data_IF_894126668347
#
_entry.id   IF_894126668347
#
_cell.length_a   1.000
_cell.length_b   1.000
_cell.length_c   1.000
_cell.angle_alpha   90.00
_cell.angle_beta   90.00
_cell.angle_gamma   90.00
#
_symmetry.space_group_name_H-M   'P 1'
#
loop_
_entity.id
_entity.type
_entity.pdbx_description
1 polymer ?
#
# COMPACT_ATOMS: atom_id res chain seq x y z
N UNK A 1 -13.35 3.97 -20.09
CA UNK A 1 -14.32 4.24 -20.72
C UNK A 1 -14.24 5.69 -21.06
N UNK A 2 -14.26 6.08 -22.41
CA UNK A 2 -14.20 7.53 -22.83
C UNK A 2 -15.50 8.53 -22.55
N UNK A 3 -14.97 9.11 -22.03
CA UNK A 3 -15.65 10.85 -21.87
C UNK A 3 -15.25 11.72 -22.33
N UNK A 4 -15.43 12.27 -23.25
CA UNK A 4 -15.03 13.60 -24.06
C UNK A 4 -13.70 13.86 -24.63
N UNK A 5 -13.48 13.19 -26.29
CA UNK A 5 -13.48 13.18 -27.12
C UNK A 5 -11.26 14.09 -26.87
N UNK A 6 -10.56 14.40 -25.94
CA UNK A 6 -9.57 14.13 -26.19
C UNK A 6 -8.28 13.24 -25.15
N UNK A 7 -7.32 13.29 -25.63
CA UNK A 7 -6.41 12.38 -25.07
C UNK A 7 -5.78 12.89 -23.64
N UNK A 8 -6.50 12.00 -23.11
CA UNK A 8 -6.11 12.40 -21.19
C UNK A 8 -4.94 11.69 -21.26
N UNK A 9 -3.65 12.11 -21.03
CA UNK A 9 -2.30 11.56 -21.08
C UNK A 9 -2.54 10.54 -19.59
N UNK A 10 -2.17 9.49 -19.48
CA UNK A 10 -1.99 8.83 -18.30
C UNK A 10 -1.64 9.48 -17.21
N UNK A 11 -2.55 9.65 -16.09
CA UNK A 11 -2.41 10.33 -15.10
C UNK A 11 -1.59 8.94 -13.80
N UNK A 12 -0.50 9.05 -13.73
CA UNK A 12 0.68 7.65 -13.02
C UNK A 12 1.87 7.49 -13.21
N UNK A 13 2.20 8.10 -14.64
CA UNK A 13 3.45 7.68 -15.70
C UNK A 13 4.26 8.97 -15.49
N UNK A 14 4.24 9.72 -14.65
CA UNK A 14 5.51 10.71 -14.62
C UNK A 14 6.02 10.83 -13.13
N UNK A 15 7.53 10.41 -13.38
CA UNK A 15 8.33 10.57 -12.77
C UNK A 15 8.50 8.56 -11.35
N UNK A 16 9.03 8.42 -10.75
CA UNK A 16 9.66 7.23 -10.30
C UNK A 16 8.28 6.10 -9.66
N UNK A 17 7.20 6.77 -9.88
CA UNK A 17 6.01 6.06 -9.21
C UNK A 17 4.82 4.52 -9.37
N UNK A 18 5.07 4.38 -11.17
CA UNK A 18 4.75 3.42 -11.93
C UNK A 18 6.34 3.05 -12.53
N UNK A 19 6.98 2.17 -12.07
CA UNK A 19 7.88 1.50 -13.11
C UNK A 19 7.92 0.54 -13.41
N UNK A 20 8.66 -0.40 -14.01
CA UNK A 20 8.80 -1.68 -14.17
C UNK A 20 9.73 -2.23 -13.70
N UNK A 21 10.81 -1.72 -12.68
CA UNK A 21 11.52 -2.62 -11.79
C UNK A 21 11.48 -1.18 -10.61
N UNK A 22 11.63 -1.48 -9.43
CA UNK A 22 11.88 -1.11 -7.74
C UNK A 22 11.99 -1.94 -7.15
N UNK A 23 12.71 -1.18 -5.92
CA UNK A 23 13.34 -1.94 -4.97
C UNK A 23 12.23 -2.25 -3.60
N UNK A 24 11.86 -3.13 -3.23
CA UNK A 24 10.92 -3.17 -2.04
C UNK A 24 11.61 -4.24 -0.78
N UNK A 25 11.52 -3.62 0.21
CA UNK A 25 11.59 -4.47 1.42
C UNK A 25 10.17 -5.50 1.64
N UNK A 26 10.30 -6.74 1.74
CA UNK A 26 9.30 -7.18 1.55
C UNK A 26 9.39 -7.89 2.77
N UNK A 27 7.76 -8.05 3.82
CA UNK A 27 8.07 -8.84 5.27
C UNK A 27 7.26 -9.59 5.40
N UNK A 28 6.97 -10.95 5.92
CA UNK A 28 6.71 -12.14 6.14
C UNK A 28 6.66 -12.95 7.32
N UNK A 29 5.65 -13.31 7.76
CA UNK A 29 4.77 -14.15 9.08
C UNK A 29 4.50 -15.49 8.70
N UNK A 30 5.14 -16.50 9.43
CA UNK A 30 4.07 -17.65 9.34
C UNK A 30 3.93 -17.89 10.81
N UNK A 31 2.57 -18.44 10.57
CA UNK A 31 2.07 -18.42 12.50
C UNK A 31 0.33 -19.27 12.10
N UNK A 32 0.50 -19.93 13.54
CA UNK A 32 -0.78 -20.65 13.68
C UNK A 32 -1.97 -19.81 13.02
N UNK A 33 -3.21 -20.15 12.75
CA UNK A 33 -4.30 -19.92 12.26
C UNK A 33 -4.74 -18.82 13.30
N UNK A 34 -4.69 -19.23 15.03
CA UNK A 34 -5.12 -18.62 15.88
C UNK A 34 -4.28 -17.18 16.30
N UNK A 35 -2.99 -16.94 15.89
CA UNK A 35 -2.10 -15.92 16.03
C UNK A 35 -2.60 -14.72 14.40
N UNK A 36 -2.78 -15.46 13.58
CA UNK A 36 -2.88 -14.84 12.66
C UNK A 36 -3.33 -13.37 12.03
N UNK A 37 -4.23 -12.99 13.35
CA UNK A 37 -4.85 -11.46 13.24
C UNK A 37 -4.02 -10.63 13.84
N UNK A 38 -3.26 -10.88 15.30
CA UNK A 38 -2.15 -10.89 16.10
C UNK A 38 -0.87 -10.18 15.10
N UNK A 39 -0.33 -11.54 14.80
CA UNK A 39 0.65 -11.05 13.38
C UNK A 39 0.53 -10.30 12.51
N UNK A 40 -0.78 -9.87 11.80
CA UNK A 40 -1.05 -9.04 11.22
C UNK A 40 -0.86 -7.87 11.50
N UNK A 41 -1.14 -6.98 12.73
CA UNK A 41 -1.79 -6.09 13.24
C UNK A 41 -0.02 -5.81 13.64
N UNK A 42 0.81 -7.02 14.07
CA UNK A 42 2.26 -6.58 14.47
C UNK A 42 3.08 -6.30 13.29
N UNK A 43 2.87 -6.77 12.01
CA UNK A 43 3.50 -6.58 11.08
C UNK A 43 2.84 -4.86 10.80
N UNK A 44 2.16 -4.70 10.67
CA UNK A 44 1.40 -3.46 10.26
C UNK A 44 2.23 -2.25 11.41
N UNK A 45 2.34 -2.11 12.74
CA UNK A 45 2.94 -1.64 14.07
C UNK A 45 5.02 -1.57 12.93
N UNK A 46 5.21 -3.00 13.01
CA UNK A 46 6.88 -2.70 12.29
C UNK A 46 6.75 -1.65 10.73
N UNK A 47 6.18 -2.28 10.39
CA UNK A 47 6.28 -0.72 9.12
C UNK A 47 5.62 0.12 9.47
N UNK A 48 5.30 0.67 10.43
CA UNK A 48 4.74 1.86 10.63
C UNK A 48 5.88 2.69 11.58
N UNK A 49 7.03 1.87 12.42
CA UNK A 49 8.04 2.40 12.82
C UNK A 49 9.23 2.73 11.93
N UNK A 50 9.13 2.51 10.58
CA UNK A 50 10.28 2.71 9.33
C UNK A 50 9.60 4.17 8.94
N UNK A 51 8.23 4.37 9.01
CA UNK A 51 7.53 5.14 8.10
C UNK A 51 7.53 6.72 9.47
N UNK A 52 7.86 6.47 10.56
CA UNK A 52 7.89 7.20 11.76
C UNK A 52 9.27 7.75 11.88
N UNK A 53 10.42 7.00 12.17
CA UNK A 53 11.77 7.16 12.03
C UNK A 53 12.32 8.01 11.14
N UNK A 54 11.84 7.65 9.52
CA UNK A 54 11.74 8.22 8.19
C UNK A 54 11.25 10.27 8.09
N UNK A 55 10.40 10.11 9.31
CA UNK A 55 9.19 11.50 9.21
C UNK A 55 8.66 11.51 8.18
N UNK A 56 7.69 10.59 7.92
CA UNK A 56 6.86 10.87 6.78
C UNK A 56 5.55 10.78 7.49
N UNK A 57 4.99 11.83 6.69
CA UNK A 57 3.29 11.62 7.10
C UNK A 57 2.56 10.83 6.58
N UNK A 58 2.05 10.13 6.84
CA UNK A 58 1.35 8.44 6.17
C UNK A 58 -0.23 8.42 6.63
N UNK A 59 -0.95 8.10 6.50
CA UNK A 59 -2.30 7.37 6.67
C UNK A 59 -2.19 5.44 6.55
N UNK A 60 -3.53 5.49 7.25
CA UNK A 60 -3.35 3.26 7.25
C UNK A 60 -4.55 3.62 7.05
N UNK A 61 -5.04 2.80 5.92
CA UNK A 61 -6.35 3.10 5.18
C UNK A 61 -6.77 1.48 5.53
N UNK A 62 -7.91 0.80 6.17
CA UNK A 62 -8.64 -0.49 5.80
C UNK A 62 -9.26 -0.44 4.57
N UNK A 63 -8.44 -1.85 3.55
CA UNK A 63 -9.04 -1.51 2.26
C UNK A 63 -10.14 -2.43 2.25
N UNK A 64 -11.49 -1.70 1.33
CA UNK A 64 -12.92 -2.72 1.31
C UNK A 64 -12.72 -4.30 1.14
N UNK A 65 -13.83 -4.92 1.13
CA UNK A 65 -13.61 -5.80 0.53
C UNK A 65 -14.16 -6.07 -0.65
N UNK A 66 -14.26 -4.97 -1.68
CA UNK A 66 -14.56 -5.01 -3.04
C UNK A 66 -12.98 -4.82 -3.91
N UNK A 67 -12.03 -4.26 -3.01
CA UNK A 67 -10.75 -4.19 -3.44
C UNK A 67 -9.56 -5.17 -3.38
N UNK A 68 -9.99 -6.16 -2.01
CA UNK A 68 -9.24 -6.99 -2.01
C UNK A 68 -8.32 -8.29 -3.30
N UNK A 69 -7.39 -8.21 -3.15
CA UNK A 69 -6.95 -9.16 -3.89
C UNK A 69 -7.42 -10.89 -3.59
N UNK A 70 -7.33 -11.31 -4.96
CA UNK A 70 -7.79 -12.59 -4.43
C UNK A 70 -7.58 -13.66 -3.22
N UNK A 71 -6.36 -14.00 -2.74
CA UNK A 71 -5.95 -14.09 -1.39
C UNK A 71 -5.42 -13.75 -0.38
N UNK A 72 -6.49 -12.01 -0.50
CA UNK A 72 -6.16 -11.58 0.73
C UNK A 72 -7.92 -11.77 1.94
N UNK A 73 -7.53 -11.95 2.82
CA UNK A 73 -8.78 -11.85 4.13
C UNK A 73 -8.89 -10.73 4.36
N UNK A 74 -7.67 -9.81 5.01
CA UNK A 74 -8.02 -8.59 5.35
C UNK A 74 -6.46 -7.49 4.35
N UNK A 75 -6.38 -6.28 4.10
CA UNK A 75 -5.66 -5.66 3.70
C UNK A 75 -5.46 -4.34 4.55
N UNK A 76 -4.25 -4.01 4.90
CA UNK A 76 -3.67 -1.95 5.36
C UNK A 76 -3.54 -2.17 4.35
N UNK A 77 -3.53 -0.69 3.51
CA UNK A 77 -2.59 0.30 2.82
C UNK A 77 -2.15 1.79 3.61
N UNK A 78 -0.73 1.41 3.72
CA UNK A 78 0.07 2.61 4.44
C UNK A 78 0.40 3.54 3.52
N UNK A 79 -0.35 4.94 3.09
CA UNK A 79 -0.04 5.76 2.17
C UNK A 79 0.54 7.20 2.66
N UNK A 80 1.71 7.33 1.92
CA UNK A 80 2.54 8.41 2.23
C UNK A 80 1.59 9.56 2.00
N UNK A 81 1.83 10.87 2.60
CA UNK A 81 1.48 11.92 1.68
C UNK A 81 2.96 12.13 0.54
N UNK A 82 2.54 13.00 -0.34
CA UNK A 82 3.60 12.85 -1.49
C UNK A 82 3.26 14.62 -2.22
N UNK A 83 3.56 15.34 -1.59
CA UNK A 83 3.31 16.99 -1.78
C UNK A 83 3.31 17.23 -3.21
N UNK A 84 3.80 16.93 -4.07
CA UNK A 84 4.13 16.89 -5.39
C UNK A 84 2.86 15.88 -6.44
N UNK A 85 2.31 15.08 -5.62
CA UNK A 85 1.03 14.41 -6.47
C UNK A 85 0.18 15.41 -7.06
#
# INVERSE_FOLDING_TARGET
>A
MLQDGGWRPWQGYKGDFRVHQFDKLEFFVFSVPEDSWSEHERLISIVEEIYRRLKLHYRIVNVCSGELGATAAKKYDLEVWLPGQ
#
